data_IF_509055652629
#
_entry.id   IF_509055652629
#
_cell.length_a   1.000
_cell.length_b   1.000
_cell.length_c   1.000
_cell.angle_alpha   90.00
_cell.angle_beta   90.00
_cell.angle_gamma   90.00
#
_symmetry.space_group_name_H-M   'P 1'
#
loop_
_entity.id
_entity.type
_entity.pdbx_description
1 polymer ?
#
# COMPACT_ATOMS: atom_id res chain seq x y z
N UNK A 1 10.39 0.97 -31.14
CA UNK A 1 10.67 -0.02 -29.88
C UNK A 1 10.41 1.02 -28.78
N UNK A 2 9.59 0.25 -27.82
CA UNK A 2 9.18 0.58 -26.30
C UNK A 2 10.70 0.46 -25.49
N UNK A 3 10.94 2.11 -24.82
CA UNK A 3 12.52 1.67 -24.02
C UNK A 3 12.19 0.38 -23.14
N UNK A 4 13.39 0.13 -22.76
CA UNK A 4 13.40 -1.55 -21.74
C UNK A 4 12.70 -0.72 -20.09
N UNK A 5 11.56 -0.89 -19.73
CA UNK A 5 10.79 -0.72 -18.53
C UNK A 5 12.26 -1.29 -17.30
N UNK A 6 13.15 -0.35 -16.75
CA UNK A 6 14.08 -1.11 -15.97
C UNK A 6 13.70 -1.98 -15.48
N UNK A 7 14.01 -2.95 -14.91
CA UNK A 7 13.56 -3.91 -13.69
C UNK A 7 13.37 -3.09 -12.32
N UNK A 8 12.14 -2.97 -11.84
CA UNK A 8 11.95 -2.41 -10.69
C UNK A 8 12.88 -3.33 -9.59
N UNK A 9 13.18 -4.96 -9.80
CA UNK A 9 14.61 -5.16 -8.87
C UNK A 9 15.72 -4.31 -8.53
N UNK A 10 16.28 -4.06 -10.09
CA UNK A 10 17.06 -2.83 -9.94
C UNK A 10 17.01 -1.54 -9.50
N UNK A 11 16.33 -0.81 -9.38
CA UNK A 11 15.21 0.64 -8.83
C UNK A 11 15.04 0.73 -7.76
N UNK A 12 14.54 -0.49 -6.83
CA UNK A 12 14.16 -0.59 -6.25
C UNK A 12 14.96 0.00 -4.72
N UNK A 13 13.97 1.26 -4.36
CA UNK A 13 15.22 1.82 -2.90
C UNK A 13 15.29 0.99 -1.89
N UNK A 14 14.28 -0.29 -1.51
CA UNK A 14 14.12 -0.97 -0.12
C UNK A 14 14.98 -1.66 -0.41
N UNK A 15 15.57 -2.00 -1.94
CA UNK A 15 17.12 -3.32 -1.95
C UNK A 15 18.24 -2.16 -2.09
N UNK A 16 18.43 -1.10 -1.64
CA UNK A 16 19.71 -0.12 -1.21
C UNK A 16 20.40 -0.82 0.05
N UNK A 17 21.55 0.31 -0.16
CA UNK A 17 22.42 -0.02 1.11
C UNK A 17 22.35 1.17 2.20
N UNK A 18 21.06 1.61 1.67
CA UNK A 18 20.71 2.93 3.12
C UNK A 18 20.50 1.87 4.16
N UNK A 19 20.92 2.42 5.43
CA UNK A 19 20.89 1.69 6.13
C UNK A 19 19.46 1.82 7.13
N UNK A 20 18.59 3.13 7.29
CA UNK A 20 17.10 3.68 7.35
C UNK A 20 16.70 3.56 6.01
N UNK A 21 15.59 2.67 6.30
CA UNK A 21 14.12 2.68 4.73
C UNK A 21 12.95 3.19 5.75
N UNK A 22 12.39 4.34 4.79
CA UNK A 22 11.12 4.47 5.27
C UNK A 22 10.20 4.53 4.32
N UNK A 23 9.04 4.30 4.84
CA UNK A 23 8.17 3.36 4.63
C UNK A 23 6.34 3.96 5.05
N UNK A 24 5.54 4.11 3.93
CA UNK A 24 4.06 4.42 4.51
C UNK A 24 3.62 3.13 5.15
N UNK A 25 2.48 3.25 5.78
CA UNK A 25 2.06 2.03 6.11
C UNK A 25 0.17 2.42 6.47
N UNK A 26 -0.61 1.50 5.94
CA UNK A 26 -2.14 1.54 6.44
C UNK A 26 -2.67 2.63 5.05
N UNK A 27 -2.14 2.88 4.25
CA UNK A 27 -2.71 4.09 3.42
C UNK A 27 -3.69 3.41 2.32
N UNK A 28 -3.88 2.32 2.57
CA UNK A 28 -5.25 1.86 1.36
C UNK A 28 -6.27 1.68 2.70
N UNK A 29 -6.47 1.60 4.03
CA UNK A 29 -7.70 1.99 4.76
C UNK A 29 -8.00 3.78 5.68
N UNK A 30 -9.31 3.62 5.74
CA UNK A 30 -9.69 5.16 5.63
C UNK A 30 -9.37 4.86 7.16
N UNK A 31 -8.89 6.28 7.87
CA UNK A 31 -8.97 6.76 8.46
C UNK A 31 -6.76 6.80 8.68
N UNK A 32 -6.37 5.66 7.92
CA UNK A 32 -5.13 5.23 8.78
C UNK A 32 -4.53 4.09 9.79
N UNK A 33 -3.96 5.04 10.28
CA UNK A 33 -3.47 4.88 11.56
C UNK A 33 -4.55 5.27 12.69
N UNK A 34 -5.06 6.44 12.62
CA UNK A 34 -5.69 7.45 13.26
C UNK A 34 -7.23 7.02 13.77
N UNK A 35 -7.38 7.11 14.96
CA UNK A 35 -8.68 6.63 15.98
C UNK A 35 -9.02 7.99 16.49
N UNK A 36 -9.41 9.33 15.09
CA UNK A 36 -9.97 10.01 15.70
C UNK A 36 -11.31 10.66 15.09
N UNK A 37 -11.93 11.33 15.52
CA UNK A 37 -13.19 12.01 14.63
C UNK A 37 -12.61 13.77 14.18
N UNK A 38 -11.88 13.26 14.49
CA UNK A 38 -11.18 15.41 13.93
C UNK A 38 -10.87 15.13 12.34
N UNK A 39 -11.39 16.25 12.04
CA UNK A 39 -11.30 17.06 10.42
C UNK A 39 -9.48 16.64 10.19
N UNK A 40 -9.46 15.95 9.14
CA UNK A 40 -8.56 15.78 8.25
C UNK A 40 -8.02 14.53 8.22
N UNK A 41 -8.19 13.78 8.98
CA UNK A 41 -8.05 12.00 8.72
C UNK A 41 -7.88 11.92 7.36
N UNK A 42 -7.38 10.86 7.44
CA UNK A 42 -7.23 10.11 5.88
C UNK A 42 -8.50 9.63 5.67
N UNK A 43 -8.55 10.39 4.41
CA UNK A 43 -10.14 9.89 3.54
C UNK A 43 -9.71 8.71 2.36
N UNK A 44 -10.32 7.43 2.32
CA UNK A 44 -9.80 6.13 1.91
C UNK A 44 -11.07 6.76 0.12
N UNK A 45 -10.05 7.30 -0.64
CA UNK A 45 -10.62 7.48 -1.97
C UNK A 45 -9.45 6.69 -2.98
N UNK A 46 -9.84 6.48 -3.90
CA UNK A 46 -8.57 5.91 -5.25
C UNK A 46 -7.60 7.28 -5.59
N UNK A 47 -8.34 8.28 -5.79
CA UNK A 47 -7.39 9.75 -6.09
C UNK A 47 -6.83 10.06 -4.81
N UNK A 48 -6.92 10.31 -3.83
CA UNK A 48 -6.02 10.29 -2.83
C UNK A 48 -4.77 9.76 -2.75
N UNK A 49 -5.68 7.94 -2.28
CA UNK A 49 -4.49 7.02 -2.11
C UNK A 49 -2.89 7.18 -3.29
N UNK A 50 -3.32 7.67 -4.92
CA UNK A 50 -2.73 7.81 -5.60
C UNK A 50 -1.62 8.66 -5.47
N UNK A 51 -2.26 9.54 -4.68
CA UNK A 51 -2.00 11.44 -4.48
C UNK A 51 -0.65 10.88 -3.73
N UNK A 52 -0.94 10.15 -2.57
CA UNK A 52 -0.19 9.94 -0.92
C UNK A 52 0.71 9.09 -1.96
N UNK A 53 0.78 7.96 -2.54
CA UNK A 53 1.82 7.07 -2.94
C UNK A 53 2.43 7.68 -3.61
N UNK A 54 2.45 8.85 -4.79
CA UNK A 54 3.35 9.67 -5.71
C UNK A 54 4.08 10.69 -4.68
N UNK A 55 3.59 11.44 -3.70
CA UNK A 55 3.89 12.22 -2.93
C UNK A 55 4.99 11.44 -1.95
N UNK A 56 4.60 9.82 -1.54
CA UNK A 56 5.71 8.93 -0.84
C UNK A 56 6.51 8.72 -1.88
N UNK A 57 6.63 8.45 -3.06
CA UNK A 57 7.90 8.46 -3.52
C UNK A 57 8.86 10.34 -4.29
N UNK A 58 7.94 11.16 -4.52
CA UNK A 58 8.83 12.37 -4.58
C UNK A 58 9.45 12.49 -3.11
N UNK A 59 9.24 12.12 -2.07
CA UNK A 59 10.09 12.19 -0.83
C UNK A 59 11.08 11.11 -0.71
N UNK A 60 11.21 10.09 -1.70
CA UNK A 60 12.16 8.96 -1.94
C UNK A 60 12.00 8.39 -0.83
N UNK A 61 10.35 7.97 -0.17
CA UNK A 61 10.32 6.88 0.52
C UNK A 61 10.39 5.59 0.22
N UNK A 62 10.75 4.60 0.68
CA UNK A 62 11.56 3.04 -0.13
C UNK A 62 10.16 2.21 -0.13
N UNK A 63 9.42 2.15 0.80
CA UNK A 63 8.39 1.21 0.82
C UNK A 63 7.33 1.91 1.23
N UNK A 64 5.72 1.28 0.37
CA UNK A 64 4.61 1.07 0.44
C UNK A 64 3.76 0.00 1.06
N UNK A 65 3.29 -0.23 2.36
CA UNK A 65 2.76 -1.04 3.04
C UNK A 65 1.47 -1.18 2.94
N UNK A 66 0.31 -2.18 2.79
CA UNK A 66 -0.82 -1.80 2.96
C UNK A 66 -1.37 -2.84 4.40
N UNK A 67 -2.34 -2.77 4.74
CA UNK A 67 -2.89 -3.44 5.66
C UNK A 67 -4.17 -4.63 5.42
N UNK A 68 -3.72 -5.72 5.63
CA UNK A 68 -5.27 -6.46 5.36
C UNK A 68 -5.94 -6.32 6.39
N UNK A 69 -7.33 -5.84 6.57
CA UNK A 69 -8.39 -6.03 7.20
C UNK A 69 -9.99 -6.07 6.86
N UNK A 70 -10.46 -6.50 7.21
CA UNK A 70 -11.74 -7.12 6.60
C UNK A 70 -13.13 -6.37 7.27
N UNK A 71 -12.62 -5.52 8.65
CA UNK A 71 -13.61 -5.09 9.15
C UNK A 71 -13.04 -3.97 10.59
N UNK A 72 -13.59 -3.29 10.34
CA UNK A 72 -12.85 -2.13 10.86
C UNK A 72 -13.59 -2.15 12.54
N UNK A 73 -12.81 -1.21 13.32
CA UNK A 73 -12.55 -1.01 14.96
C UNK A 73 -14.08 -1.15 15.21
N UNK A 74 -15.28 -0.52 14.46
CA UNK A 74 -16.58 -0.50 15.14
C UNK A 74 -16.31 1.24 15.35
N UNK A 75 -17.50 1.39 16.44
CA UNK A 75 -17.50 2.76 17.12
C UNK A 75 -17.83 3.70 16.39
N UNK A 76 -18.30 5.02 16.62
CA UNK A 76 -18.38 6.40 16.23
C UNK A 76 -17.97 6.61 14.74
N UNK A 77 -16.49 6.18 14.65
CA UNK A 77 -15.79 7.32 14.46
C UNK A 77 -15.16 5.74 13.06
N UNK A 78 -15.37 4.39 13.34
CA UNK A 78 -14.91 3.12 12.28
C UNK A 78 -13.91 3.34 11.70
N UNK A 79 -12.80 3.72 12.56
CA UNK A 79 -11.50 3.13 11.86
C UNK A 79 -10.78 2.20 11.01
N UNK A 80 -10.66 2.17 9.89
CA UNK A 80 -10.16 0.73 9.07
C UNK A 80 -11.24 0.33 8.83
N UNK A 81 -13.01 1.13 8.90
CA UNK A 81 -13.51 0.36 8.43
C UNK A 81 -13.79 0.13 6.71
N UNK A 82 -13.69 1.23 5.87
CA UNK A 82 -13.50 0.84 4.32
C UNK A 82 -12.01 0.66 4.29
N UNK A 83 -12.09 0.35 3.39
CA UNK A 83 -10.60 0.14 3.00
C UNK A 83 -10.35 -0.97 1.30
N UNK A 84 -9.52 -0.86 0.42
CA UNK A 84 -8.79 -1.60 -0.41
C UNK A 84 -8.86 -3.13 0.10
N UNK A 85 -8.65 -3.83 -0.95
CA UNK A 85 -8.04 -5.14 -1.06
C UNK A 85 -6.58 -4.88 -1.34
N UNK A 86 -5.50 -5.60 -0.92
CA UNK A 86 -4.37 -5.51 -0.69
C UNK A 86 -3.01 -5.59 -1.64
N UNK A 87 -3.89 -6.61 -2.62
CA UNK A 87 -3.19 -7.30 -3.81
C UNK A 87 -3.98 -6.22 -4.93
N UNK A 88 -5.40 -5.81 -4.88
CA UNK A 88 -5.47 -4.90 -5.92
C UNK A 88 -4.86 -3.73 -5.77
N UNK A 89 -4.81 -3.17 -4.24
CA UNK A 89 -4.63 -1.81 -4.26
C UNK A 89 -2.51 -1.96 -4.47
N UNK A 90 -2.19 -2.48 -4.59
CA UNK A 90 -0.64 -2.96 -4.54
C UNK A 90 -0.30 -2.90 -6.12
N UNK A 91 -1.36 -3.92 -7.02
CA UNK A 91 -1.33 -3.63 -8.55
C UNK A 91 -1.55 -2.61 -8.81
N UNK A 92 -2.68 -1.61 -8.38
CA UNK A 92 -2.38 0.00 -8.69
C UNK A 92 -1.79 0.80 -8.77
N UNK A 93 -1.35 0.47 -7.03
CA UNK A 93 -0.14 1.64 -6.31
C UNK A 93 0.96 1.57 -7.24
N UNK A 94 1.51 0.24 -8.10
CA UNK A 94 2.48 0.13 -8.38
C UNK A 94 2.03 0.19 -10.07
N UNK A 95 1.29 0.22 -10.71
CA UNK A 95 1.29 1.09 -11.67
C UNK A 95 0.70 2.59 -12.00
N UNK A 96 1.24 3.68 -10.58
CA UNK A 96 0.97 4.91 -10.41
C UNK A 96 2.41 5.11 -9.77
N UNK A 97 3.19 4.43 -9.48
CA UNK A 97 4.03 5.06 -9.32
C UNK A 97 5.33 3.94 -9.91
N UNK A 98 7.21 4.42 -9.46
CA UNK A 98 8.10 3.96 -10.36
C UNK A 98 9.00 3.11 -9.53
N UNK A 99 9.16 4.47 -8.10
CA UNK A 99 10.28 3.72 -7.47
C UNK A 99 10.40 2.79 -6.53
N UNK A 100 9.02 3.41 -5.27
CA UNK A 100 9.18 2.34 -3.83
C UNK A 100 8.51 0.86 -4.26
N UNK A 101 9.08 0.38 -3.33
CA UNK A 101 8.84 -1.07 -3.18
C UNK A 101 7.30 -1.00 -2.44
N UNK A 102 6.43 -1.73 -3.32
CA UNK A 102 5.09 -2.15 -3.46
C UNK A 102 5.05 -3.52 -2.83
N UNK A 103 3.69 -3.31 -0.94
CA UNK A 103 3.80 -4.34 -0.56
C UNK A 103 2.52 -4.65 -1.04
N UNK A 104 2.58 -6.41 -0.68
CA UNK A 104 1.02 -6.13 -0.45
C UNK A 104 0.83 -7.98 0.91
N UNK A 105 0.10 -7.75 1.56
CA UNK A 105 -0.63 -8.52 2.55
C UNK A 105 -1.56 -9.66 2.59
N UNK A 106 -1.48 -10.69 3.06
CA UNK A 106 -2.86 -11.58 3.40
C UNK A 106 -2.99 -12.36 4.54
N UNK A 107 -4.23 -12.85 4.77
CA UNK A 107 -4.66 -13.27 5.82
C UNK A 107 -4.37 -15.15 6.11
N UNK A 108 -3.02 -15.17 6.48
CA UNK A 108 -2.41 -16.72 6.01
C UNK A 108 -3.49 -17.85 6.38
N UNK A 109 -4.02 -17.17 7.51
CA UNK A 109 -4.71 -18.44 8.68
C UNK A 109 -5.84 -18.87 7.43
N UNK A 110 -6.87 -18.07 7.01
CA UNK A 110 -7.41 -18.47 6.04
C UNK A 110 -7.90 -18.23 4.43
N UNK A 111 -6.55 -17.81 4.15
CA UNK A 111 -6.06 -17.99 2.75
C UNK A 111 -5.28 -19.02 2.46
N UNK A 112 -6.28 -19.90 1.29
CA UNK A 112 -5.31 -21.13 1.12
C UNK A 112 -3.96 -20.79 0.14
N UNK A 113 -3.07 -21.14 0.07
CA UNK A 113 -1.49 -20.94 -0.05
C UNK A 113 -1.97 -20.89 -1.59
N UNK A 114 -2.27 -21.53 -2.53
CA UNK A 114 -2.13 -21.81 -3.94
C UNK A 114 -3.13 -19.96 -3.77
N UNK A 115 -4.15 -19.95 -3.78
CA UNK A 115 -5.18 -18.69 -3.86
C UNK A 115 -4.24 -17.39 -3.66
N UNK A 116 -2.94 -17.05 -2.53
CA UNK A 116 -2.08 -16.18 -2.57
C UNK A 116 -1.17 -16.40 -3.05
N UNK A 117 -0.76 -17.39 -4.14
CA UNK A 117 0.41 -17.43 -4.27
C UNK A 117 0.22 -17.04 -5.74
N UNK A 118 -1.10 -17.14 -6.29
CA UNK A 118 -1.68 -16.68 -7.49
C UNK A 118 -1.92 -14.81 -7.32
N UNK A 119 -2.72 -14.76 -6.47
CA UNK A 119 -2.47 -13.26 -6.10
C UNK A 119 -1.05 -12.42 -6.27
N UNK A 120 -0.27 -13.02 -5.63
CA UNK A 120 0.86 -12.43 -5.54
C UNK A 120 1.59 -13.03 -6.81
N UNK A 121 1.12 -13.61 -8.02
CA UNK A 121 1.57 -13.53 -9.28
C UNK A 121 1.36 -13.00 -10.54
N UNK A 122 0.54 -11.84 -10.01
CA UNK A 122 -0.74 -11.12 -10.83
C UNK A 122 0.01 -9.80 -10.95
#
# INVERSE_FOLDING_TARGET
>A
MRPRQRDRQETNPALSTRRLKLGTFQTNLDSGCVMSDLEGRLDISWPNTVALAQLAEEMEFEALVPVARWQGWGGKTNPQGPGFETYTWAAGIAASTHKPGVFSTSHITITHPIVAAKQSAA
#
